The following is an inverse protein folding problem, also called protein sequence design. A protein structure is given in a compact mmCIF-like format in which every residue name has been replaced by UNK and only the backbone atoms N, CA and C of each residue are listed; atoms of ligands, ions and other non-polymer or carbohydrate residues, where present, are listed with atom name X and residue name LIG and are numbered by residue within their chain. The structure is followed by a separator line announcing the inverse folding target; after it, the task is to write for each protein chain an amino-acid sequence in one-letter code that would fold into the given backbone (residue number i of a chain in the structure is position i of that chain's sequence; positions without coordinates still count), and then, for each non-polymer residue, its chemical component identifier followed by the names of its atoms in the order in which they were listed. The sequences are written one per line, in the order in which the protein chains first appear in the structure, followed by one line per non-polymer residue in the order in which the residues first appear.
data_IF_488207620203
#
_entry.id   IF_488207620203
#
_cell.length_a   1.000
_cell.length_b   1.000
_cell.length_c   1.000
_cell.angle_alpha   90.00
_cell.angle_beta   90.00
_cell.angle_gamma   90.00
#
_symmetry.space_group_name_H-M   'P 1'
#
loop_
_entity.id
_entity.type
_entity.pdbx_description
1 polymer ?
#
# COMPACT_ATOMS: atom_id res chain seq x y z
N UNK A 1 12.78 57.00 1.97
CA UNK A 1 11.57 57.49 1.23
C UNK A 1 10.72 57.07 1.08
N UNK A 2 8.97 57.07 1.87
CA UNK A 2 8.17 56.04 1.37
C UNK A 2 7.30 57.49 0.14
N UNK A 3 7.18 56.67 -0.73
CA UNK A 3 6.20 57.34 -1.86
C UNK A 3 4.50 57.76 -1.44
N UNK A 4 3.95 58.47 -1.14
CA UNK A 4 2.77 59.10 -0.43
C UNK A 4 2.25 58.23 -2.11
N UNK A 5 1.77 57.21 -2.25
CA UNK A 5 0.54 56.51 -3.11
C UNK A 5 -0.12 56.90 -2.91
N UNK A 6 -0.76 57.79 -4.53
CA UNK A 6 -2.09 58.52 -4.11
C UNK A 6 -3.74 57.69 -3.86
N UNK A 7 -4.25 58.04 -3.19
CA UNK A 7 -5.16 57.30 -2.48
C UNK A 7 -6.54 56.87 -3.61
N UNK A 8 -6.16 57.88 -4.65
CA UNK A 8 -7.19 57.32 -5.84
C UNK A 8 -6.67 55.98 -6.67
N UNK A 9 -5.63 56.00 -6.50
CA UNK A 9 -4.99 55.46 -7.67
C UNK A 9 -4.64 54.02 -6.74
N UNK A 10 -4.53 53.89 -5.30
CA UNK A 10 -4.78 52.90 -4.51
C UNK A 10 -6.26 52.08 -4.85
N UNK A 11 -7.13 52.90 -4.59
CA UNK A 11 -8.58 52.57 -5.23
C UNK A 11 -9.04 51.98 -6.18
N UNK A 12 -8.24 52.51 -7.08
CA UNK A 12 -8.23 51.80 -8.57
C UNK A 12 -7.72 50.62 -8.92
N UNK A 13 -6.59 50.02 -8.70
CA UNK A 13 -5.81 48.92 -8.63
C UNK A 13 -5.95 48.48 -7.83
N UNK A 14 -6.72 48.19 -6.23
CA UNK A 14 -7.41 47.29 -5.75
C UNK A 14 -8.43 47.06 -6.82
N UNK A 15 -9.88 47.72 -6.75
CA UNK A 15 -10.87 47.20 -7.98
C UNK A 15 -10.39 46.33 -9.19
N UNK A 16 -9.63 47.11 -9.62
CA UNK A 16 -8.85 46.19 -11.10
C UNK A 16 -8.52 44.65 -10.38
N UNK A 17 -8.00 44.85 -9.26
CA UNK A 17 -6.85 43.31 -8.59
C UNK A 17 -8.19 42.81 -8.65
N UNK A 18 -9.14 43.04 -7.94
CA UNK A 18 -10.61 42.48 -7.50
C UNK A 18 -11.35 41.91 -8.29
N UNK A 19 -11.21 42.82 -9.71
CA UNK A 19 -11.87 42.43 -10.68
C UNK A 19 -11.39 41.05 -11.21
N UNK A 20 -9.50 40.98 -11.45
CA UNK A 20 -8.98 40.38 -12.11
C UNK A 20 -8.90 38.80 -11.56
N UNK A 21 -8.85 38.75 -9.83
CA UNK A 21 -9.17 38.08 -9.29
C UNK A 21 -10.49 36.80 -8.94
N UNK A 22 -11.48 37.95 -9.39
CA UNK A 22 -12.84 37.00 -9.87
C UNK A 22 -13.09 35.88 -10.79
N UNK A 23 -11.81 36.15 -11.71
CA UNK A 23 -11.79 35.30 -13.04
C UNK A 23 -11.02 34.09 -12.69
N UNK A 24 -9.82 34.42 -12.20
CA UNK A 24 -8.73 33.58 -11.63
C UNK A 24 -9.48 32.11 -10.50
N UNK A 25 -10.38 31.34 -11.18
CA UNK A 25 -10.42 30.18 -11.17
C UNK A 25 -9.15 28.96 -11.16
N UNK A 26 -8.28 28.77 -10.05
CA UNK A 26 -7.31 28.15 -10.16
C UNK A 26 -8.28 26.54 -10.25
N UNK A 27 -8.41 26.10 -11.02
CA UNK A 27 -9.09 24.20 -11.48
C UNK A 27 -8.31 23.61 -11.43
N UNK A 28 -7.26 23.23 -9.86
CA UNK A 28 -6.60 22.39 -9.48
C UNK A 28 -7.48 21.01 -9.44
N UNK A 29 -7.51 20.23 -10.56
CA UNK A 29 -8.07 18.93 -11.28
C UNK A 29 -6.75 18.04 -10.19
N UNK A 30 -7.24 17.70 -8.86
CA UNK A 30 -6.50 16.83 -8.17
C UNK A 30 -6.55 14.90 -8.75
N UNK A 31 -5.68 14.76 -9.48
CA UNK A 31 -5.12 13.49 -10.04
C UNK A 31 -4.71 12.61 -9.28
N UNK A 32 -5.80 11.60 -8.53
CA UNK A 32 -4.68 10.35 -7.19
C UNK A 32 -3.82 10.02 -8.08
N UNK A 33 -2.35 9.99 -7.90
CA UNK A 33 -1.42 9.29 -7.95
C UNK A 33 -1.20 8.56 -6.93
N UNK A 34 -1.43 7.31 -7.43
CA UNK A 34 -1.22 5.81 -6.30
C UNK A 34 -0.15 5.54 -6.70
N UNK A 35 0.61 5.31 -7.68
CA UNK A 35 1.75 5.21 -8.01
C UNK A 35 2.98 5.63 -7.35
N UNK A 36 2.84 6.72 -6.70
CA UNK A 36 4.32 7.52 -6.19
C UNK A 36 4.61 7.40 -5.17
N UNK A 37 5.74 7.42 -4.28
CA UNK A 37 6.20 6.95 -2.54
C UNK A 37 5.60 7.75 -1.82
N UNK A 38 5.14 6.99 -0.75
CA UNK A 38 4.66 7.73 0.31
C UNK A 38 5.59 8.64 0.60
N UNK A 39 5.16 10.62 0.87
CA UNK A 39 5.93 11.42 1.41
C UNK A 39 6.60 10.76 2.81
N UNK A 40 7.53 10.46 3.33
CA UNK A 40 7.97 9.72 4.18
C UNK A 40 7.82 10.81 5.21
N UNK A 41 7.55 10.35 6.85
CA UNK A 41 7.46 11.51 7.80
C UNK A 41 7.99 12.65 8.06
N UNK A 42 9.51 12.18 7.73
CA UNK A 42 10.43 13.74 7.97
C UNK A 42 10.33 14.73 6.97
N UNK A 43 9.70 14.61 6.09
CA UNK A 43 9.12 15.47 5.72
C UNK A 43 7.92 16.78 5.41
N UNK A 44 7.17 15.96 6.51
CA UNK A 44 6.24 16.90 6.93
C UNK A 44 7.01 17.70 8.48
N UNK A 45 6.57 18.86 8.85
CA UNK A 45 7.14 19.24 9.57
C UNK A 45 6.24 19.17 10.97
N UNK A 46 7.25 19.18 12.34
CA UNK A 46 6.26 18.70 12.89
C UNK A 46 4.91 19.54 14.15
N UNK A 47 5.15 20.31 12.80
CA UNK A 47 3.70 21.46 13.14
C UNK A 47 2.48 20.86 11.80
N UNK A 48 2.83 20.25 10.87
CA UNK A 48 1.86 19.77 10.20
C UNK A 48 1.08 18.58 11.33
N UNK A 49 0.08 18.80 11.81
CA UNK A 49 -0.72 17.74 12.96
C UNK A 49 -1.26 17.19 11.55
N UNK A 50 -1.83 16.16 12.19
CA UNK A 50 -2.55 15.00 12.01
C UNK A 50 -4.35 15.84 12.21
N UNK A 51 -4.46 16.72 12.35
CA UNK A 51 -5.27 17.44 12.51
C UNK A 51 -5.63 18.14 11.33
N UNK A 52 -4.98 18.65 10.43
CA UNK A 52 -4.38 19.60 9.33
C UNK A 52 -5.40 18.80 8.27
N UNK A 53 -5.21 16.84 8.69
CA UNK A 53 -5.46 16.04 7.22
C UNK A 53 -7.32 16.11 8.20
N UNK A 54 -8.00 16.99 8.01
CA UNK A 54 -9.56 16.83 7.38
C UNK A 54 -10.08 15.31 6.95
N UNK A 55 -11.52 15.11 7.82
CA UNK A 55 -11.75 13.84 7.29
C UNK A 55 -11.31 13.73 5.99
N UNK A 56 -10.91 12.47 5.20
CA UNK A 56 -10.07 12.26 3.90
C UNK A 56 -11.42 11.65 3.29
N UNK A 57 -11.90 12.12 1.94
CA UNK A 57 -13.23 12.11 1.21
C UNK A 57 -13.02 10.24 0.92
N UNK A 58 -14.09 9.51 1.26
CA UNK A 58 -14.50 8.03 1.37
C UNK A 58 -14.45 7.46 0.11
N UNK A 59 -13.98 8.94 -1.25
CA UNK A 59 -14.30 8.20 -2.68
C UNK A 59 -12.42 8.20 -2.97
N UNK A 60 -11.67 9.20 -1.94
CA UNK A 60 -10.14 8.91 -2.03
C UNK A 60 -9.81 7.21 -1.57
N UNK A 61 -10.38 6.76 -0.30
CA UNK A 61 -10.29 5.82 0.37
C UNK A 61 -10.72 4.59 -0.49
N UNK A 62 -11.79 4.60 -1.53
CA UNK A 62 -12.32 3.54 -2.10
C UNK A 62 -11.45 3.40 -3.71
N UNK A 63 -10.54 4.68 -3.29
CA UNK A 63 -9.41 4.60 -5.00
C UNK A 63 -8.79 3.58 -4.86
N UNK A 64 -8.03 4.08 -3.45
CA UNK A 64 -6.84 2.97 -2.68
C UNK A 64 -7.28 1.67 -2.53
N UNK A 65 -8.59 1.51 -2.01
CA UNK A 65 -8.77 0.26 -2.05
C UNK A 65 -8.83 -1.09 -3.06
N UNK A 66 -9.47 0.17 -4.21
CA UNK A 66 -9.64 -0.61 -5.33
C UNK A 66 -8.33 -0.90 -5.62
N UNK A 67 -7.13 -0.45 -6.07
CA UNK A 67 -6.18 -0.24 -6.24
C UNK A 67 -4.72 -1.29 -5.16
N UNK A 68 -4.78 -1.29 -4.81
CA UNK A 68 -4.73 -2.35 -3.66
C UNK A 68 -5.45 -3.65 -4.03
N UNK A 69 -6.11 -4.07 -4.14
CA UNK A 69 -7.28 -5.07 -4.70
C UNK A 69 -6.91 -5.31 -6.00
N UNK A 70 -6.56 -4.85 -7.29
CA UNK A 70 -6.88 -5.33 -8.57
C UNK A 70 -5.66 -6.17 -8.87
N UNK A 71 -6.02 -7.49 -8.34
CA UNK A 71 -5.24 -8.08 -9.99
C UNK A 71 -4.69 -8.24 -10.78
N UNK A 72 -3.65 -8.45 -11.44
CA UNK A 72 -2.99 -8.33 -12.71
C UNK A 72 -4.16 -8.01 -14.02
N UNK A 73 -4.72 -9.33 -13.98
CA UNK A 73 -5.79 -9.27 -14.64
C UNK A 73 -6.82 -8.30 -15.01
N UNK A 74 -7.07 -7.34 -14.23
CA UNK A 74 -7.89 -6.31 -14.03
C UNK A 74 -7.37 -5.02 -14.15
N UNK A 75 -5.81 -5.23 -14.18
CA UNK A 75 -5.08 -3.55 -14.80
C UNK A 75 -4.63 -3.86 -16.42
N UNK A 76 -4.63 -5.24 -16.64
CA UNK A 76 -4.15 -5.11 -18.16
C UNK A 76 -5.04 -5.97 -19.02
N UNK A 77 -5.52 -5.45 -20.32
CA UNK A 77 -6.55 -5.95 -21.04
C UNK A 77 -5.69 -7.33 -22.14
N UNK A 78 -4.36 -6.95 -22.09
CA UNK A 78 -3.89 -8.09 -22.60
C UNK A 78 -3.26 -9.38 -21.85
N UNK A 79 -2.41 -10.44 -22.80
CA UNK A 79 -1.37 -11.25 -22.35
C UNK A 79 -1.00 -10.99 -20.89
N UNK A 80 -0.69 -11.69 -19.62
CA UNK A 80 0.74 -10.65 -18.59
C UNK A 80 1.27 -10.89 -19.19
N UNK A 81 2.08 -9.42 -19.21
CA UNK A 81 3.75 -8.74 -19.47
C UNK A 81 4.62 -9.08 -19.05
N UNK A 82 4.57 -9.85 -18.21
CA UNK A 82 6.01 -10.87 -17.16
C UNK A 82 5.41 -12.02 -16.69
N UNK A 83 6.36 -13.16 -16.63
CA UNK A 83 6.34 -14.27 -16.41
C UNK A 83 5.53 -14.26 -14.84
N UNK A 84 6.46 -13.72 -14.19
CA UNK A 84 6.11 -13.52 -12.72
C UNK A 84 4.64 -13.37 -12.55
N UNK A 85 3.76 -12.90 -13.29
CA UNK A 85 2.42 -12.12 -13.48
C UNK A 85 1.79 -13.37 -13.99
N UNK A 86 2.02 -14.77 -14.74
CA UNK A 86 1.21 -15.71 -15.00
C UNK A 86 0.81 -16.45 -13.88
N UNK A 87 1.83 -16.56 -12.60
CA UNK A 87 1.44 -17.09 -11.19
C UNK A 87 0.37 -16.90 -10.33
N UNK A 88 -0.11 -15.23 -10.84
CA UNK A 88 -1.40 -14.60 -10.36
C UNK A 88 -2.31 -14.75 -11.49
N UNK A 89 -2.21 -14.84 -12.93
CA UNK A 89 -2.93 -14.24 -13.93
C UNK A 89 -4.54 -15.38 -13.97
N UNK A 90 -3.87 -16.43 -13.39
CA UNK A 90 -5.18 -17.64 -13.79
C UNK A 90 -5.85 -17.84 -12.23
N UNK A 91 -7.19 -17.27 -11.92
CA UNK A 91 -8.08 -17.74 -11.37
C UNK A 91 -8.55 -19.27 -10.39
N UNK A 92 -7.95 -19.51 -11.76
CA UNK A 92 -7.83 -21.17 -12.00
C UNK A 92 -7.29 -22.18 -12.18
N UNK A 93 -6.17 -22.77 -11.54
CA UNK A 93 -5.22 -23.50 -12.26
C UNK A 93 -5.43 -23.98 -13.45
N UNK A 94 -4.17 -23.30 -14.62
CA UNK A 94 -3.88 -24.04 -15.83
C UNK A 94 -4.20 -25.79 -15.70
N UNK A 95 -3.65 -25.83 -14.83
CA UNK A 95 -3.57 -27.45 -15.20
C UNK A 95 -4.60 -28.05 -14.02
N UNK A 96 -5.78 -28.08 -14.63
CA UNK A 96 -7.27 -29.19 -13.91
C UNK A 96 -6.10 -29.77 -12.74
N UNK A 97 -6.73 -29.35 -11.41
CA UNK A 97 -6.39 -30.28 -10.08
C UNK A 97 -7.39 -31.73 -10.14
N UNK A 98 -6.22 -33.03 -10.07
CA UNK A 98 -7.68 -33.99 -10.13
C UNK A 98 -8.36 -33.70 -8.33
N UNK A 99 -9.53 -34.44 -9.03
CA UNK A 99 -10.72 -34.63 -7.85
C UNK A 99 -10.20 -35.72 -7.23
N UNK A 100 -10.02 -36.81 -7.93
CA UNK A 100 -9.52 -38.24 -7.62
C UNK A 100 -8.78 -38.33 -6.54
N UNK A 101 -9.33 -38.90 -5.33
CA UNK A 101 -7.67 -38.92 -4.02
C UNK A 101 -6.83 -39.90 -3.74
N UNK A 102 -7.01 -40.43 -5.38
CA UNK A 102 -5.90 -41.79 -5.42
C UNK A 102 -5.21 -41.13 -6.69
N UNK A 103 -4.84 -39.44 -6.74
CA UNK A 103 -4.24 -39.08 -8.03
C UNK A 103 -3.75 -37.89 -7.36
N UNK A 104 -4.86 -37.08 -6.27
CA UNK A 104 -4.52 -36.02 -5.32
C UNK A 104 -3.92 -36.03 -3.97
N UNK A 105 -2.35 -35.96 -3.77
CA UNK A 105 -1.70 -35.93 -3.08
C UNK A 105 -0.91 -34.38 -2.40
N UNK A 106 -1.96 -33.64 -1.66
CA UNK A 106 -1.34 -32.38 -1.25
C UNK A 106 -0.44 -32.80 -0.39
N UNK A 107 0.08 -32.43 0.11
CA UNK A 107 1.13 -32.40 1.40
C UNK A 107 0.78 -31.00 2.14
N UNK A 108 -0.01 -31.22 3.07
CA UNK A 108 -0.65 -30.17 4.09
C UNK A 108 1.17 -29.41 4.91
N UNK A 109 1.78 -30.35 4.87
CA UNK A 109 3.21 -29.68 5.83
C UNK A 109 4.64 -30.38 5.56
N UNK A 110 5.52 -29.52 5.85
CA UNK A 110 6.70 -30.36 5.21
C UNK A 110 7.32 -31.32 6.24
N UNK A 111 8.13 -32.38 5.52
CA UNK A 111 8.68 -33.23 6.52
C UNK A 111 9.30 -33.01 7.96
N UNK A 112 9.87 -31.27 7.93
CA UNK A 112 10.28 -30.86 9.13
C UNK A 112 9.22 -30.13 9.99
N UNK A 113 8.19 -29.74 9.11
CA UNK A 113 6.80 -29.76 10.46
C UNK A 113 6.56 -30.99 10.42
N UNK A 114 5.85 -32.00 9.86
CA UNK A 114 5.47 -33.30 10.75
C UNK A 114 6.62 -33.94 11.70
N UNK A 115 7.38 -33.26 11.30
CA UNK A 115 8.67 -34.01 12.69
C UNK A 115 8.68 -33.28 13.83
N UNK A 116 8.51 -32.40 13.76
CA UNK A 116 8.19 -31.36 14.93
C UNK A 116 6.98 -31.55 15.84
N UNK A 117 5.94 -31.49 14.95
CA UNK A 117 4.47 -32.28 15.48
C UNK A 117 4.32 -33.43 16.74
N UNK A 118 5.28 -34.19 15.72
CA UNK A 118 5.17 -35.71 16.19
C UNK A 118 6.81 -35.63 17.28
N UNK A 119 7.33 -34.57 17.48
CA UNK A 119 7.97 -34.43 19.29
C UNK A 119 7.46 -34.29 20.01
N UNK A 120 6.66 -32.99 19.62
CA UNK A 120 5.57 -32.08 20.46
C UNK A 120 4.00 -33.10 20.61
N UNK A 121 3.53 -33.62 20.00
CA UNK A 121 2.91 -34.77 20.58
C UNK A 121 3.21 -35.95 21.18
N UNK A 122 4.56 -36.32 21.00
CA UNK A 122 5.19 -37.41 21.75
C UNK A 122 5.35 -37.09 23.63
N UNK A 123 6.06 -35.46 23.20
CA UNK A 123 6.42 -34.44 24.58
C UNK A 123 5.00 -34.22 25.14
N UNK A 124 4.12 -34.30 24.45
CA UNK A 124 2.77 -33.75 25.58
C UNK A 124 3.15 -34.60 27.21
N UNK A 125 3.09 -33.54 28.10
CA UNK A 125 3.01 -33.79 29.13
C UNK A 125 4.76 -33.84 29.88
N UNK A 126 5.76 -34.08 29.38
CA UNK A 126 6.89 -34.04 29.51
C UNK A 126 7.72 -32.69 29.27
N UNK A 127 8.13 -32.52 30.44
CA UNK A 127 8.73 -31.31 30.59
C UNK A 127 10.73 -31.68 30.17
N UNK A 128 10.60 -31.46 28.94
CA UNK A 128 12.55 -31.41 28.29
C UNK A 128 12.66 -29.82 28.73
N UNK A 129 13.79 -30.16 29.42
CA UNK A 129 14.84 -29.24 29.41
C UNK A 129 15.66 -28.44 27.85
N UNK A 130 15.42 -27.32 27.85
CA UNK A 130 15.61 -26.67 26.54
C UNK A 130 17.38 -26.92 26.39
N UNK A 131 17.58 -26.71 25.43
CA UNK A 131 19.08 -26.74 25.46
C UNK A 131 19.42 -25.99 25.02
N UNK A 132 20.02 -25.30 26.24
CA UNK A 132 21.00 -24.05 26.42
C UNK A 132 22.48 -23.99 26.45
N UNK A 133 22.84 -24.68 25.52
CA UNK A 133 24.44 -24.81 24.97
C UNK A 133 24.82 -23.68 23.91
N UNK A 134 25.70 -23.30 23.78
CA UNK A 134 26.03 -22.49 22.64
C UNK A 134 26.23 -23.37 21.45
N UNK A 135 25.26 -23.14 20.27
CA UNK A 135 25.39 -24.46 19.36
C UNK A 135 26.55 -24.62 18.21
N UNK A 136 27.23 -23.78 18.43
CA UNK A 136 28.63 -23.61 17.36
C UNK A 136 29.81 -23.69 18.61
N UNK A 137 31.37 -24.22 17.86
CA UNK A 137 32.20 -23.99 18.75
C UNK A 137 33.01 -22.57 18.29
N UNK A 138 32.97 -21.77 19.22
CA UNK A 138 33.74 -20.65 18.48
C UNK A 138 35.61 -21.29 18.68
N UNK A 139 35.75 -21.47 17.32
CA UNK A 139 37.29 -21.46 17.02
C UNK A 139 37.98 -19.79 16.79
#
# INVERSE_FOLDING_TARGET
MATILDPIKMKFYTEKFNKENQNIKLVEEFVPSVKTKLITGKFYSKYETLESFGSISPQFMKIIDRHERMVPNEIYSYKPPSTNMLYGWFAEPLIPRSTDPRLYFPLNHSRIVKTEMRIRDIDKGIFRVKFHGIPFKTT
#
